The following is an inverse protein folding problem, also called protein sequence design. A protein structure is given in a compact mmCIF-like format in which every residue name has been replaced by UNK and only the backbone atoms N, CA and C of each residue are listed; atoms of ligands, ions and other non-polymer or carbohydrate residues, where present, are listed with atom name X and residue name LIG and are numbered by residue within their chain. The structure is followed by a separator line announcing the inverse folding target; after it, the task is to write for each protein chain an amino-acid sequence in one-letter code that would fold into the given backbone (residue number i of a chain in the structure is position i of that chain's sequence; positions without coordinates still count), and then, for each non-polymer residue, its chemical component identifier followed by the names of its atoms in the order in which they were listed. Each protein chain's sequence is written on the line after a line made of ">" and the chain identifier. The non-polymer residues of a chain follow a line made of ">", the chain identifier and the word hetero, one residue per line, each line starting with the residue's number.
data_IF_169461928699
#
_entry.id   IF_169461928699
#
_cell.length_a   1.000
_cell.length_b   1.000
_cell.length_c   1.000
_cell.angle_alpha   90.00
_cell.angle_beta   90.00
_cell.angle_gamma   90.00
#
_symmetry.space_group_name_H-M   'P 1'
#
loop_
_entity.id
_entity.type
_entity.pdbx_description
1 polymer ?
#
# COMPACT_ATOMS: atom_id res chain seq x y z
N UNK A 1 -32.12 -21.73 -37.15
CA UNK A 1 -30.68 -21.08 -37.71
C UNK A 1 -30.72 -19.63 -37.01
N UNK A 2 -29.69 -19.70 -35.64
CA UNK A 2 -29.38 -18.53 -34.93
C UNK A 2 -27.50 -18.07 -35.07
N UNK A 3 -27.26 -16.71 -35.39
CA UNK A 3 -25.81 -16.31 -35.79
C UNK A 3 -25.17 -17.16 -34.27
N UNK A 4 -23.79 -17.52 -34.82
CA UNK A 4 -22.84 -17.61 -33.54
C UNK A 4 -22.23 -16.32 -32.96
N UNK A 5 -22.74 -16.04 -32.15
CA UNK A 5 -22.16 -14.95 -31.39
C UNK A 5 -20.31 -15.24 -31.29
N UNK A 6 -19.29 -14.73 -32.14
CA UNK A 6 -18.00 -14.83 -31.88
C UNK A 6 -17.81 -13.87 -30.43
N UNK A 7 -17.57 -15.37 -29.48
CA UNK A 7 -16.80 -14.90 -28.46
C UNK A 7 -15.84 -14.03 -28.64
N UNK A 8 -15.09 -12.73 -28.96
CA UNK A 8 -13.93 -12.41 -28.80
C UNK A 8 -13.51 -12.87 -27.61
N UNK A 9 -12.72 -13.83 -27.17
CA UNK A 9 -11.68 -14.41 -26.57
C UNK A 9 -10.98 -12.88 -26.28
N UNK A 10 -11.60 -12.49 -24.83
CA UNK A 10 -10.60 -11.53 -23.73
C UNK A 10 -9.66 -12.69 -23.32
N UNK A 11 -8.35 -12.79 -24.42
CA UNK A 11 -7.48 -13.22 -23.65
C UNK A 11 -6.46 -12.12 -22.58
N UNK A 12 -7.47 -12.82 -21.38
CA UNK A 12 -6.25 -12.17 -20.51
C UNK A 12 -5.07 -12.80 -20.47
N UNK A 13 -4.20 -11.35 -21.16
CA UNK A 13 -2.66 -12.25 -21.15
C UNK A 13 -2.54 -12.23 -19.69
N UNK A 14 -2.10 -13.50 -19.29
CA UNK A 14 -1.55 -13.57 -18.03
C UNK A 14 -0.32 -12.65 -18.05
N UNK A 15 -0.54 -11.40 -17.85
CA UNK A 15 0.32 -10.75 -18.28
C UNK A 15 1.76 -11.06 -17.03
N UNK A 16 2.78 -11.14 -17.93
CA UNK A 16 4.20 -11.84 -17.05
C UNK A 16 4.67 -10.37 -16.31
N UNK A 17 4.36 -10.33 -14.90
CA UNK A 17 5.01 -8.65 -14.30
C UNK A 17 6.18 -8.49 -14.65
N UNK A 18 5.89 -7.17 -15.69
CA UNK A 18 7.24 -6.57 -16.25
C UNK A 18 8.41 -6.62 -15.44
N UNK A 19 8.40 -5.75 -13.95
CA UNK A 19 9.66 -6.20 -12.87
C UNK A 19 9.75 -7.05 -11.98
N UNK A 20 9.50 -8.39 -12.15
CA UNK A 20 9.58 -9.54 -11.33
C UNK A 20 10.26 -9.33 -10.28
N UNK A 21 11.17 -9.32 -10.85
CA UNK A 21 12.93 -9.78 -9.77
C UNK A 21 12.92 -8.01 -9.30
N UNK A 22 12.59 -6.94 -9.36
CA UNK A 22 12.28 -5.74 -8.47
C UNK A 22 11.73 -5.65 -7.90
N UNK A 23 10.21 -6.31 -7.77
CA UNK A 23 9.21 -6.44 -7.28
C UNK A 23 9.00 -7.63 -5.98
N UNK A 24 10.03 -8.57 -6.35
CA UNK A 24 10.13 -9.01 -5.49
C UNK A 24 11.26 -8.58 -4.03
N UNK A 25 12.17 -7.95 -4.65
CA UNK A 25 13.48 -7.02 -3.90
C UNK A 25 12.50 -6.00 -3.17
N UNK A 26 11.57 -5.23 -3.89
CA UNK A 26 10.77 -4.12 -2.92
C UNK A 26 10.16 -4.80 -2.11
N UNK A 27 9.39 -5.71 -2.14
CA UNK A 27 8.60 -6.84 -1.39
C UNK A 27 9.01 -7.10 0.22
N UNK A 28 10.33 -7.54 -0.33
CA UNK A 28 11.40 -7.90 1.13
C UNK A 28 11.49 -6.74 2.00
N UNK A 29 12.16 -5.95 1.01
CA UNK A 29 12.48 -4.78 1.48
C UNK A 29 11.25 -3.72 2.71
N UNK A 30 9.84 -3.91 1.47
CA UNK A 30 9.14 -3.08 1.95
C UNK A 30 8.39 -3.85 3.51
N UNK A 31 8.53 -5.41 3.81
CA UNK A 31 8.10 -5.60 4.95
C UNK A 31 8.80 -5.32 5.93
N UNK A 32 10.46 -5.46 5.45
CA UNK A 32 11.91 -5.29 6.72
C UNK A 32 11.27 -3.42 7.03
N UNK A 33 10.99 -2.81 6.35
CA UNK A 33 10.96 -1.32 6.49
C UNK A 33 9.93 -0.97 7.75
N UNK A 34 8.56 -2.27 7.15
CA UNK A 34 7.44 -1.84 7.76
C UNK A 34 7.51 -2.92 9.26
N UNK A 35 8.39 -3.71 9.44
CA UNK A 35 8.33 -4.83 10.59
C UNK A 35 9.83 -4.95 11.49
N UNK A 36 10.53 -3.53 11.20
CA UNK A 36 11.38 -3.88 11.58
C UNK A 36 11.84 -3.67 13.61
N UNK A 37 10.54 -3.29 13.68
CA UNK A 37 10.32 -3.06 15.39
C UNK A 37 9.55 -4.58 15.70
N UNK A 38 9.18 -4.88 14.94
CA UNK A 38 8.65 -6.26 15.32
C UNK A 38 8.86 -8.21 15.50
N UNK A 39 10.33 -7.61 15.27
CA UNK A 39 11.53 -8.94 15.75
C UNK A 39 11.21 -10.20 15.66
N UNK A 40 9.54 -10.86 15.43
CA UNK A 40 9.22 -12.18 14.97
C UNK A 40 8.01 -12.40 13.97
N UNK A 41 7.53 -11.34 13.79
CA UNK A 41 6.15 -11.41 12.36
C UNK A 41 5.07 -12.07 13.52
N UNK A 42 4.71 -10.87 14.58
CA UNK A 42 3.10 -11.16 15.68
C UNK A 42 2.48 -9.78 14.12
N UNK A 43 2.58 -9.62 13.44
CA UNK A 43 1.87 -8.96 11.94
C UNK A 43 0.53 -8.34 12.59
N UNK A 44 -0.24 -9.41 13.09
CA UNK A 44 -1.86 -9.29 13.78
C UNK A 44 -2.15 -8.74 15.12
N UNK A 45 -1.21 -8.96 15.80
CA UNK A 45 -1.63 -8.41 17.05
C UNK A 45 -2.19 -7.06 17.42
N UNK A 46 -1.24 -5.93 17.00
CA UNK A 46 -2.01 -4.26 16.49
C UNK A 46 -1.30 -4.04 15.72
N UNK A 47 -1.72 -2.64 15.31
CA UNK A 47 -1.44 -2.37 14.00
C UNK A 47 -0.58 -1.08 14.02
N UNK A 48 0.39 -0.96 15.29
CA UNK A 48 1.49 0.32 15.54
C UNK A 48 2.25 0.75 14.82
N UNK A 49 2.92 -1.04 14.17
CA UNK A 49 3.85 -0.65 13.50
C UNK A 49 3.91 -0.74 12.16
N UNK A 50 2.87 -0.15 11.96
CA UNK A 50 2.21 0.70 10.08
C UNK A 50 2.72 2.48 10.83
N UNK A 51 4.23 2.36 10.14
CA UNK A 51 4.67 3.87 10.37
C UNK A 51 4.28 4.99 9.17
N UNK A 52 4.49 5.93 8.96
CA UNK A 52 4.99 6.55 7.92
C UNK A 52 5.71 6.58 7.05
N UNK A 53 6.70 5.51 7.65
CA UNK A 53 7.85 5.08 6.54
C UNK A 53 7.36 3.55 5.67
N UNK A 54 6.56 2.71 6.58
CA UNK A 54 5.82 1.97 6.28
C UNK A 54 4.50 2.61 4.82
N UNK A 55 3.84 3.51 5.35
CA UNK A 55 2.91 3.91 4.23
C UNK A 55 3.95 4.34 3.49
N UNK A 56 4.73 4.82 3.04
CA UNK A 56 5.78 5.88 1.82
C UNK A 56 5.96 4.57 1.15
N UNK A 57 6.96 3.84 1.65
CA UNK A 57 7.67 2.39 1.04
C UNK A 57 6.25 1.68 0.43
N UNK A 58 4.77 1.50 0.70
CA UNK A 58 3.88 0.95 0.00
C UNK A 58 3.50 1.80 -1.27
N UNK A 59 3.83 3.28 -1.39
CA UNK A 59 3.97 4.22 -3.02
C UNK A 59 5.09 3.89 -3.45
N UNK A 60 5.77 3.15 -3.00
CA UNK A 60 7.45 3.43 -4.21
C UNK A 60 7.20 1.67 -4.90
N UNK A 61 6.45 1.11 -5.06
CA UNK A 61 6.12 -0.18 -5.73
C UNK A 61 7.02 0.08 -6.91
N UNK A 62 8.22 -1.00 -7.56
CA UNK A 62 8.58 -0.44 -8.62
C UNK A 62 7.75 -0.80 -10.33
N UNK A 63 6.94 -1.26 -9.78
CA UNK A 63 5.57 -2.15 -11.09
C UNK A 63 4.07 -0.86 -11.06
N UNK A 64 3.71 -1.11 -12.31
CA UNK A 64 2.42 -0.44 -12.49
C UNK A 64 1.01 -0.70 -11.17
N UNK A 65 0.59 0.02 -10.59
CA UNK A 65 -0.35 -0.52 -9.81
C UNK A 65 -1.29 -1.46 -10.33
N UNK A 66 -2.30 -1.95 -11.93
CA UNK A 66 -2.22 -3.12 -12.49
C UNK A 66 -1.55 -4.16 -12.68
N UNK A 67 -0.42 -4.23 -12.44
CA UNK A 67 0.54 -5.56 -12.12
C UNK A 67 0.61 -5.61 -11.12
N UNK A 68 0.54 -4.87 -9.66
CA UNK A 68 1.00 -5.57 -8.69
C UNK A 68 0.09 -6.81 -8.11
N UNK A 69 -0.94 -7.22 -8.21
CA UNK A 69 -1.82 -8.42 -7.67
C UNK A 69 -1.00 -9.48 -8.52
N UNK A 70 -0.94 -9.13 -10.12
CA UNK A 70 -0.04 -10.36 -10.85
C UNK A 70 0.94 -10.44 -10.68
N UNK A 71 2.29 -9.79 -9.95
CA UNK A 71 3.37 -9.98 -9.68
C UNK A 71 3.41 -10.50 -8.54
N UNK A 72 2.39 -10.30 -7.35
CA UNK A 72 2.43 -11.10 -6.26
C UNK A 72 1.93 -12.44 -6.59
N UNK A 73 1.01 -12.61 -7.38
CA UNK A 73 0.54 -14.18 -7.63
C UNK A 73 1.82 -15.10 -8.52
N UNK A 74 2.49 -14.09 -9.27
CA UNK A 74 3.63 -15.37 -9.46
C UNK A 74 4.13 -15.35 -8.68
N UNK A 75 4.92 -14.49 -7.53
CA UNK A 75 5.51 -14.90 -6.84
C UNK A 75 5.29 -15.92 -5.42
N UNK A 76 4.27 -16.26 -5.20
CA UNK A 76 3.60 -16.75 -4.64
C UNK A 76 3.61 -18.45 -5.74
N UNK A 77 3.62 -18.89 -6.76
CA UNK A 77 3.28 -19.76 -7.67
C UNK A 77 5.09 -20.11 -7.75
N UNK A 78 6.05 -18.89 -7.95
CA UNK A 78 7.72 -19.10 -8.11
C UNK A 78 7.94 -19.24 -6.86
N UNK A 79 7.56 -19.47 -5.85
CA UNK A 79 7.65 -19.69 -4.56
C UNK A 79 8.78 -18.47 -3.96
N UNK A 80 8.84 -17.18 -4.67
CA UNK A 80 9.37 -16.29 -3.95
C UNK A 80 9.03 -15.54 -3.28
N UNK A 81 7.39 -15.23 -3.35
CA UNK A 81 6.45 -15.07 -2.13
C UNK A 81 6.47 -15.65 -0.85
N UNK A 82 7.29 -15.83 -0.03
CA UNK A 82 7.32 -16.79 1.79
C UNK A 82 6.19 -16.09 2.08
N UNK A 83 6.07 -17.16 2.98
CA UNK A 83 4.62 -17.71 4.06
C UNK A 83 4.70 -16.13 5.25
N UNK A 84 5.82 -15.46 4.96
CA UNK A 84 5.90 -14.08 6.37
C UNK A 84 5.51 -13.25 4.89
N UNK A 85 5.58 -13.29 3.85
CA UNK A 85 5.53 -11.85 3.21
C UNK A 85 3.65 -12.02 2.91
N UNK A 86 3.47 -13.39 2.58
CA UNK A 86 2.07 -13.52 2.68
C UNK A 86 1.04 -12.99 3.72
N UNK A 87 1.94 -13.37 4.97
CA UNK A 87 1.28 -12.60 6.27
C UNK A 87 0.92 -11.11 6.33
N UNK A 88 1.90 -10.87 6.33
CA UNK A 88 2.48 -9.09 6.18
C UNK A 88 1.49 -8.70 5.46
N UNK A 89 1.44 -8.82 4.23
CA UNK A 89 0.81 -8.51 2.87
C UNK A 89 -0.94 -8.44 3.46
N UNK A 90 -1.66 -9.61 3.99
CA UNK A 90 -2.45 -9.86 4.41
C UNK A 90 -3.05 -9.13 6.08
N UNK A 91 -1.58 -8.70 6.55
CA UNK A 91 -2.73 -7.88 7.64
C UNK A 91 -2.40 -6.24 7.52
N UNK A 92 -1.55 -6.14 6.48
CA UNK A 92 -1.80 -4.92 6.17
C UNK A 92 -2.81 -4.39 5.41
N UNK A 93 -3.44 -5.23 4.46
CA UNK A 93 -4.76 -4.57 3.68
C UNK A 93 -5.72 -5.28 4.27
N UNK A 94 -5.80 -6.02 5.18
CA UNK A 94 -7.04 -6.80 6.02
C UNK A 94 -7.49 -6.33 7.40
N UNK A 95 -6.24 -6.41 7.82
CA UNK A 95 -6.15 -6.19 10.00
C UNK A 95 -5.95 -4.86 9.92
N UNK A 96 -4.87 -4.15 9.23
CA UNK A 96 -4.13 -2.72 9.38
C UNK A 96 -4.55 -1.85 8.57
N UNK A 97 -5.84 -1.98 7.54
CA UNK A 97 -6.30 -1.14 6.73
C UNK A 97 -6.59 0.17 7.06
N UNK A 98 -7.60 0.26 7.95
CA UNK A 98 -7.91 1.20 8.56
C UNK A 98 -6.30 2.12 8.92
N UNK A 99 -5.79 2.03 9.56
CA UNK A 99 -4.79 2.66 9.95
C UNK A 99 -3.78 3.15 8.56
N UNK A 100 -3.49 2.23 7.55
CA UNK A 100 -2.81 2.91 6.69
C UNK A 100 -3.83 3.92 5.97
N UNK A 101 -4.91 3.46 5.79
CA UNK A 101 -5.91 4.80 5.66
C UNK A 101 -5.62 5.79 5.89
N UNK A 102 -6.04 5.87 7.08
CA UNK A 102 -5.86 7.19 8.42
C UNK A 102 -4.64 8.15 7.96
N UNK A 103 -3.43 7.21 7.94
CA UNK A 103 -2.10 8.01 7.98
C UNK A 103 -1.91 8.42 6.39
N UNK A 104 -2.04 7.16 5.44
CA UNK A 104 -1.94 8.01 3.66
C UNK A 104 -2.91 8.68 3.25
N UNK A 105 -4.07 9.29 4.38
CA UNK A 105 -4.90 9.84 3.58
C UNK A 105 -4.43 11.39 2.95
N UNK A 106 -4.86 12.16 2.40
CA UNK A 106 -4.55 13.59 1.76
C UNK A 106 -4.52 14.73 2.93
N UNK A 107 -3.63 15.22 2.70
CA UNK A 107 -3.34 15.73 3.97
C UNK A 107 -3.29 14.86 5.75
N UNK A 108 -2.98 14.04 5.79
CA UNK A 108 -2.68 12.91 6.89
C UNK A 108 -1.15 13.36 7.17
N UNK A 109 -0.77 12.79 8.19
CA UNK A 109 0.16 12.98 9.01
C UNK A 109 1.54 12.27 7.92
N UNK A 110 1.01 11.39 6.98
CA UNK A 110 2.04 10.38 6.55
C UNK A 110 2.15 10.75 5.08
N UNK A 111 1.21 11.90 4.51
CA UNK A 111 0.78 12.57 3.36
C UNK A 111 2.54 13.18 2.84
N UNK A 112 2.83 12.80 1.87
CA UNK A 112 4.61 13.40 1.74
C UNK A 112 4.05 14.55 0.89
N UNK A 113 3.25 15.05 0.26
CA UNK A 113 2.95 16.07 -0.55
C UNK A 113 1.68 16.80 0.42
N UNK A 114 1.60 16.88 1.43
CA UNK A 114 1.22 17.85 2.34
C UNK A 114 1.58 19.24 2.31
N UNK A 115 2.72 19.27 2.22
CA UNK A 115 3.15 20.83 2.19
C UNK A 115 3.07 21.71 0.87
N UNK A 116 2.94 21.03 -0.16
CA UNK A 116 2.49 21.05 -1.74
C UNK A 116 0.98 21.13 -2.06
N UNK A 117 0.20 21.01 -1.55
CA UNK A 117 -1.15 20.61 -1.17
C UNK A 117 -1.77 21.86 -0.53
N UNK A 118 -2.24 22.56 -1.56
CA UNK A 118 -2.89 24.45 -0.92
C UNK A 118 -3.96 23.68 0.17
N UNK A 119 -4.91 22.95 -0.26
CA UNK A 119 -6.10 22.83 0.55
C UNK A 119 -5.30 21.67 1.53
N UNK A 120 -4.23 21.59 2.40
CA UNK A 120 -3.69 21.11 3.50
C UNK A 120 -3.19 22.26 4.42
N UNK A 121 -2.56 23.45 3.55
CA UNK A 121 -2.43 24.32 4.12
C UNK A 121 -3.23 25.37 4.91
N UNK A 122 -4.11 25.39 3.66
CA UNK A 122 -5.37 26.31 4.18
C UNK A 122 -6.40 25.71 5.63
N UNK A 123 -6.59 24.53 5.14
CA UNK A 123 -7.24 23.94 6.75
C UNK A 123 -6.32 24.16 8.37
N UNK A 124 -4.75 23.90 8.04
CA UNK A 124 -3.83 24.15 9.15
C UNK A 124 -3.98 25.38 9.95
N UNK A 125 -4.32 26.36 9.07
CA UNK A 125 -4.37 28.47 8.87
C UNK A 125 -5.79 28.53 10.06
N UNK A 126 -6.75 27.57 9.20
CA UNK A 126 -7.83 27.96 9.95
C UNK A 126 -7.94 26.91 11.09
N UNK A 127 -7.71 25.86 11.78
CA UNK A 127 -7.56 25.35 13.17
C UNK A 127 -6.36 26.46 13.58
N UNK A 128 -5.46 26.78 13.33
CA UNK A 128 -4.52 27.74 14.08
C UNK A 128 -5.08 28.93 14.82
N UNK A 129 -6.16 29.44 13.54
CA UNK A 129 -7.17 30.60 14.19
C UNK A 129 -8.33 30.52 15.12
N UNK A 130 -8.82 29.19 14.88
CA UNK A 130 -9.91 28.51 16.16
C UNK A 130 -8.95 28.48 17.29
N UNK A 131 -8.38 27.85 17.42
CA UNK A 131 -7.07 27.73 18.43
C UNK A 131 -7.05 28.63 19.23
N UNK A 132 -6.59 30.36 19.00
CA UNK A 132 -6.30 31.39 19.24
C UNK A 132 -7.44 31.99 19.97
N UNK A 133 -8.70 31.82 19.36
CA UNK A 133 -9.87 32.13 19.39
C UNK A 133 -11.02 31.37 20.50
N UNK A 134 -10.40 30.39 21.16
CA UNK A 134 -10.87 29.51 22.14
C UNK A 134 -10.75 29.77 23.34
N UNK A 135 -9.17 30.24 23.80
CA UNK A 135 -8.85 30.15 24.81
C UNK A 135 -9.36 31.55 26.03
N UNK A 136 -10.05 32.59 25.33
CA UNK A 136 -10.70 33.15 26.33
C UNK A 136 -11.69 33.08 27.07
#
# INVERSE_FOLDING_TARGET
>A
MLPRRVWALLTCAAGICSQFDQYIAWLDSFMTGCGASLGNGNWFDNCDWVTCECVNLALSVPVPNSEVAQCFEQGMKLQKVTREHQQFTFALMQTCFGRTEELGKPCGTCDKFRSERIECLQADSLVSFIENNTAE
#
